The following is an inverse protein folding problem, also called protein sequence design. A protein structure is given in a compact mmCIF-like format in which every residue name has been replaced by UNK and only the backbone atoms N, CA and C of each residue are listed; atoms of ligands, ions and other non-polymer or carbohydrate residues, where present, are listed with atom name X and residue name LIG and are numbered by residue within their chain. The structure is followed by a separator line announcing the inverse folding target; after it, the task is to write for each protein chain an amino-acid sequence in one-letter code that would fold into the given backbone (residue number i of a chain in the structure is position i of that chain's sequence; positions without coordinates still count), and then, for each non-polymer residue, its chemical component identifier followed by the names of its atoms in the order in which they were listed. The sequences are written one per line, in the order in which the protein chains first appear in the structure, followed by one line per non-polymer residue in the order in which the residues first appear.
data_IF_792517571387
#
_entry.id   IF_792517571387
#
_cell.length_a   1.000
_cell.length_b   1.000
_cell.length_c   1.000
_cell.angle_alpha   90.00
_cell.angle_beta   90.00
_cell.angle_gamma   90.00
#
_symmetry.space_group_name_H-M   'P 1'
#
loop_
_entity.id
_entity.type
_entity.pdbx_description
1 polymer ?
#
# COMPACT_ATOMS: atom_id res chain seq x y z
N UNK A 1 37.44 15.93 58.27
CA UNK A 1 37.35 14.14 57.62
C UNK A 1 36.54 13.64 57.32
N UNK A 2 36.21 14.07 55.86
CA UNK A 2 34.66 13.50 55.53
C UNK A 2 35.47 12.15 54.23
N UNK A 3 34.94 10.89 54.18
CA UNK A 3 35.67 10.29 53.20
C UNK A 3 34.52 10.36 52.14
N UNK A 4 34.95 10.12 51.11
CA UNK A 4 34.11 10.27 49.49
C UNK A 4 34.06 9.28 49.39
N UNK A 5 33.08 7.96 49.72
CA UNK A 5 33.20 6.85 49.02
C UNK A 5 31.98 6.75 47.71
N UNK A 6 31.78 6.97 46.70
CA UNK A 6 31.04 6.33 45.97
C UNK A 6 32.05 5.82 44.19
N UNK A 7 32.42 4.86 44.69
CA UNK A 7 32.88 4.16 43.52
C UNK A 7 32.43 3.15 42.77
N UNK A 8 31.81 4.46 41.82
CA UNK A 8 30.40 3.45 40.78
C UNK A 8 32.01 2.89 40.00
N UNK A 9 31.71 1.16 39.56
CA UNK A 9 33.16 1.03 38.52
C UNK A 9 32.13 1.41 36.54
N UNK A 10 33.02 1.10 36.23
CA UNK A 10 32.61 1.59 34.99
C UNK A 10 32.10 0.68 34.09
N UNK A 11 31.34 0.41 33.83
CA UNK A 11 30.33 -0.15 33.02
C UNK A 11 31.27 -0.65 31.83
N UNK A 12 31.60 -2.19 31.33
CA UNK A 12 32.49 -2.30 30.14
C UNK A 12 31.36 -2.28 29.12
N UNK A 13 31.55 -1.32 27.83
CA UNK A 13 30.82 -1.27 26.88
C UNK A 13 30.78 -3.06 26.09
N UNK A 14 29.36 -3.38 26.46
CA UNK A 14 29.17 -4.63 26.04
C UNK A 14 29.02 -4.75 23.96
N UNK A 15 29.62 -5.15 23.33
CA UNK A 15 29.33 -5.09 22.21
C UNK A 15 27.79 -5.76 21.75
N UNK A 16 27.14 -4.79 20.60
CA UNK A 16 25.98 -5.10 20.48
C UNK A 16 26.01 -5.56 19.01
N UNK A 17 25.61 -6.62 18.50
CA UNK A 17 25.51 -6.71 17.32
C UNK A 17 23.94 -6.10 16.81
N UNK A 18 24.61 -5.35 15.80
CA UNK A 18 23.02 -4.54 15.34
C UNK A 18 23.05 -5.17 13.76
N UNK A 19 21.93 -5.72 13.44
CA UNK A 19 21.73 -6.47 12.04
C UNK A 19 20.91 -5.11 11.48
N UNK A 20 21.72 -4.50 10.56
CA UNK A 20 20.94 -3.40 9.93
C UNK A 20 20.35 -4.02 8.57
N UNK A 21 18.61 -4.21 8.73
CA UNK A 21 18.05 -4.97 7.82
C UNK A 21 17.00 -3.43 6.92
N UNK A 22 17.20 -3.51 5.57
CA UNK A 22 16.59 -2.25 5.17
C UNK A 22 15.47 -2.90 4.42
N UNK A 23 14.01 -2.10 4.93
CA UNK A 23 13.02 -2.40 4.85
C UNK A 23 12.19 -1.45 4.01
N UNK A 24 12.09 -2.07 2.81
CA UNK A 24 11.40 -1.62 1.88
C UNK A 24 9.79 -0.96 2.30
N UNK A 25 9.58 -0.20 1.56
CA UNK A 25 7.54 0.68 1.92
C UNK A 25 7.64 0.37 3.77
N UNK A 26 8.59 0.72 4.79
CA UNK A 26 8.12 0.48 6.07
C UNK A 26 8.39 -1.01 6.73
N UNK A 27 8.41 -2.03 5.70
CA UNK A 27 8.26 -2.98 6.06
C UNK A 27 6.51 -3.28 5.66
N UNK A 28 5.80 -2.95 5.03
CA UNK A 28 4.40 -3.07 4.96
C UNK A 28 4.48 -3.64 3.63
N UNK A 29 3.36 -4.67 3.73
CA UNK A 29 2.93 -5.39 2.31
C UNK A 29 2.98 -4.75 1.30
N UNK A 30 3.69 -4.91 -0.63
CA UNK A 30 3.39 -4.42 -1.38
C UNK A 30 2.08 -4.06 -1.59
N UNK A 31 1.11 -2.79 -1.45
CA UNK A 31 0.20 -2.63 -2.28
C UNK A 31 -0.21 -3.24 -2.97
N UNK A 32 -1.73 -3.51 -3.82
CA UNK A 32 -2.35 -4.32 -4.55
C UNK A 32 -2.25 -3.48 -5.85
N UNK A 33 -1.76 -3.96 -7.00
CA UNK A 33 -1.88 -3.77 -8.20
C UNK A 33 -2.97 -2.63 -8.43
N UNK A 34 -2.88 -1.14 -8.80
CA UNK A 34 -3.70 -0.24 -9.05
C UNK A 34 -4.10 0.35 -10.06
N UNK A 35 -4.72 0.41 -11.13
CA UNK A 35 -5.39 0.97 -12.10
C UNK A 35 -6.07 2.11 -12.35
N UNK A 36 -5.36 3.62 -12.19
CA UNK A 36 -6.17 4.38 -12.25
C UNK A 36 -6.24 5.25 -13.82
N UNK A 37 -7.20 5.32 -14.15
CA UNK A 37 -7.61 6.13 -15.36
C UNK A 37 -8.04 7.52 -15.05
N UNK A 38 -7.83 8.43 -16.05
CA UNK A 38 -7.62 9.93 -15.42
C UNK A 38 -8.32 10.75 -16.87
N UNK A 39 -9.41 11.91 -16.74
CA UNK A 39 -9.26 12.88 -17.53
C UNK A 39 -11.17 12.47 -17.87
N UNK A 40 -11.60 13.28 -18.90
CA UNK A 40 -12.54 13.19 -18.97
C UNK A 40 -13.44 12.45 -20.64
N UNK A 41 -11.73 12.05 -21.22
CA UNK A 41 -11.91 11.03 -22.52
C UNK A 41 -12.93 9.93 -21.84
N UNK A 42 -13.55 8.89 -20.75
CA UNK A 42 -14.05 8.48 -20.69
C UNK A 42 -16.07 8.22 -21.03
N UNK A 43 -16.24 10.04 -20.69
CA UNK A 43 -17.29 9.89 -20.89
C UNK A 43 -17.78 10.30 -22.53
N UNK A 44 -16.69 10.14 -23.68
CA UNK A 44 -16.54 10.43 -24.76
C UNK A 44 -16.67 8.69 -25.12
N UNK A 45 -16.38 8.09 -24.78
CA UNK A 45 -16.14 6.43 -24.93
C UNK A 45 -17.30 5.88 -24.34
N UNK A 46 -18.59 6.83 -23.65
CA UNK A 46 -19.83 6.18 -23.36
C UNK A 46 -20.15 5.72 -21.60
N UNK A 47 -18.38 5.57 -21.00
CA UNK A 47 -18.65 5.23 -19.77
C UNK A 47 -19.26 6.96 -18.92
N UNK A 48 -20.45 6.74 -17.84
CA UNK A 48 -20.72 7.82 -17.45
C UNK A 48 -20.72 7.47 -15.64
N UNK A 49 -20.81 8.60 -15.06
CA UNK A 49 -20.27 8.47 -13.17
C UNK A 49 -21.39 8.15 -12.62
N UNK A 50 -21.33 6.89 -11.94
CA UNK A 50 -21.87 6.25 -10.83
C UNK A 50 -22.53 4.98 -11.71
N UNK A 51 -22.30 4.67 -12.90
CA UNK A 51 -22.67 3.45 -13.79
C UNK A 51 -21.99 2.71 -12.98
N UNK A 52 -22.73 1.30 -13.20
CA UNK A 52 -21.77 0.00 -13.12
C UNK A 52 -21.11 -0.47 -14.31
N UNK A 53 -19.63 -0.66 -13.72
CA UNK A 53 -18.64 -1.65 -14.63
C UNK A 53 -18.54 -2.90 -14.59
N UNK A 54 -18.06 -3.82 -16.01
CA UNK A 54 -17.46 -5.15 -15.56
C UNK A 54 -16.47 -4.99 -15.94
N UNK A 55 -15.55 -5.54 -15.47
CA UNK A 55 -13.88 -5.68 -15.53
C UNK A 55 -13.63 -7.10 -15.66
N UNK A 56 -12.48 -7.50 -16.82
CA UNK A 56 -12.54 -8.77 -17.09
C UNK A 56 -10.98 -8.56 -17.43
N UNK A 57 -10.47 -9.42 -16.95
CA UNK A 57 -8.90 -10.00 -16.65
C UNK A 57 -8.55 -10.95 -18.34
N UNK A 58 -7.89 -10.53 -18.69
CA UNK A 58 -7.67 -11.48 -20.05
C UNK A 58 -6.04 -11.93 -20.14
N UNK A 59 -5.24 -12.78 -20.84
CA UNK A 59 -3.65 -13.17 -20.70
C UNK A 59 -3.42 -11.43 -21.37
N UNK A 60 -2.70 -10.21 -20.68
CA UNK A 60 -2.14 -9.75 -21.14
C UNK A 60 -3.51 -8.46 -21.55
N UNK A 61 -4.38 -8.34 -21.08
CA UNK A 61 -4.88 -7.62 -20.74
C UNK A 61 -6.57 -7.08 -20.23
N UNK A 62 -6.64 -6.09 -19.95
CA UNK A 62 -7.86 -5.55 -18.87
C UNK A 62 -8.97 -5.01 -20.08
N UNK A 63 -10.08 -5.28 -19.80
CA UNK A 63 -11.58 -5.07 -20.96
C UNK A 63 -12.45 -4.61 -19.63
N UNK A 64 -12.72 -3.24 -19.88
CA UNK A 64 -13.49 -2.89 -18.78
C UNK A 64 -15.07 -2.66 -20.30
N UNK A 65 -16.13 -2.95 -19.40
CA UNK A 65 -17.20 -3.02 -20.46
C UNK A 65 -18.26 -1.87 -19.62
N UNK A 66 -19.44 -1.15 -19.61
CA UNK A 66 -20.58 -0.56 -19.19
C UNK A 66 -21.60 -2.00 -19.22
N UNK A 67 -21.67 -1.86 -17.53
CA UNK A 67 -23.00 -3.30 -17.77
C UNK A 67 -23.87 -2.56 -17.26
N UNK A 68 -24.95 -3.50 -18.32
CA UNK A 68 -26.72 -3.18 -18.55
C UNK A 68 -26.87 -3.55 -16.80
N UNK A 69 -27.30 -2.32 -16.32
CA UNK A 69 -28.04 -2.52 -15.37
C UNK A 69 -29.46 -3.43 -16.01
N UNK A 70 -29.63 -4.82 -15.28
CA UNK A 70 -31.08 -5.59 -15.79
C UNK A 70 -31.24 -4.78 -14.42
N UNK A 71 -32.36 -4.05 -14.89
CA UNK A 71 -33.91 -3.57 -13.83
C UNK A 71 -34.43 -4.59 -14.13
N UNK A 72 -34.40 -6.21 -12.73
CA UNK A 72 -35.44 -6.45 -12.64
C UNK A 72 -36.53 -6.07 -11.53
N UNK A 73 -37.71 -5.56 -12.22
CA UNK A 73 -38.71 -5.13 -11.76
C UNK A 73 -39.98 -5.64 -11.96
N UNK A 74 -40.57 -6.74 -12.15
CA UNK A 74 -41.66 -7.70 -12.03
C UNK A 74 -42.76 -7.39 -11.17
#
# INVERSE_FOLDING_TARGET
MARADSTSQPATPQARKSIVGYRTNGGRPNPLPQLTIKGRWLEALGFTKGQPVSITAEHGQLIIRTAFATEGNV
#
